data_IF_426316827918
#
_entry.id   IF_426316827918
#
_cell.length_a   1.000
_cell.length_b   1.000
_cell.length_c   1.000
_cell.angle_alpha   90.00
_cell.angle_beta   90.00
_cell.angle_gamma   90.00
#
_symmetry.space_group_name_H-M   'P 1'
#
loop_
_entity.id
_entity.type
_entity.pdbx_description
1 polymer ?
#
# COMPACT_ATOMS: atom_id res chain seq x y z
N UNK A 1 -31.18 5.27 11.48
CA UNK A 1 -29.71 6.02 12.40
C UNK A 1 -29.19 6.90 11.23
N UNK A 2 -28.82 7.69 11.53
CA UNK A 2 -28.32 9.26 10.58
C UNK A 2 -26.93 8.78 10.77
N UNK A 3 -26.67 8.74 9.51
CA UNK A 3 -25.16 8.82 9.21
C UNK A 3 -24.78 9.99 8.88
N UNK A 4 -24.10 10.68 10.12
CA UNK A 4 -23.59 11.77 9.84
C UNK A 4 -22.14 11.82 8.67
N UNK A 5 -22.69 12.07 7.41
CA UNK A 5 -21.58 11.86 6.32
C UNK A 5 -21.44 13.33 6.63
N UNK A 6 -19.55 13.28 7.80
CA UNK A 6 -19.22 14.15 7.73
C UNK A 6 -18.32 14.98 6.41
N UNK A 7 -18.11 15.44 6.53
CA UNK A 7 -18.11 16.24 5.39
C UNK A 7 -16.32 16.44 4.91
N UNK A 8 -15.73 15.66 3.96
CA UNK A 8 -14.72 15.34 3.60
C UNK A 8 -13.81 16.23 2.91
N UNK A 9 -12.29 17.36 3.51
CA UNK A 9 -12.22 18.38 2.64
C UNK A 9 -10.58 17.65 2.81
N UNK A 10 -10.32 17.91 1.31
CA UNK A 10 -8.83 17.44 1.34
C UNK A 10 -8.35 18.91 1.56
N UNK A 11 -8.66 19.79 1.38
CA UNK A 11 -7.67 21.10 2.34
C UNK A 11 -7.77 21.02 3.27
N UNK A 12 -8.65 20.55 4.28
CA UNK A 12 -7.96 20.22 5.66
C UNK A 12 -7.44 19.10 6.23
N UNK A 13 -6.89 18.19 5.03
CA UNK A 13 -6.30 16.89 5.21
C UNK A 13 -5.00 17.03 5.61
N UNK A 14 -4.22 16.24 6.51
CA UNK A 14 -2.35 15.86 6.53
C UNK A 14 -2.34 15.42 5.70
N UNK A 15 -2.65 14.37 5.08
CA UNK A 15 -2.68 13.46 3.97
C UNK A 15 -2.13 14.48 2.14
N UNK A 16 -2.76 15.40 2.19
CA UNK A 16 -2.68 15.96 0.87
C UNK A 16 -1.27 15.74 0.11
N UNK A 17 -0.14 16.26 0.73
CA UNK A 17 1.26 15.81 0.28
C UNK A 17 1.07 14.14 -0.45
N UNK A 18 0.71 13.25 0.20
CA UNK A 18 0.93 11.93 -0.22
C UNK A 18 -0.30 11.42 -1.30
N UNK A 19 -1.38 11.90 -1.29
CA UNK A 19 -2.35 11.51 -1.47
C UNK A 19 -2.42 12.61 -3.25
N UNK A 20 -4.07 12.33 -3.78
CA UNK A 20 -4.39 12.94 -5.05
C UNK A 20 -4.18 14.52 -4.42
N UNK A 21 -4.29 15.12 -4.13
CA UNK A 21 -4.30 16.33 -4.02
C UNK A 21 -3.05 17.07 -4.35
N UNK A 22 -2.12 16.30 -4.27
CA UNK A 22 -0.49 17.35 -4.03
C UNK A 22 -0.46 17.67 -5.78
N UNK A 23 -0.39 18.91 -5.28
CA UNK A 23 -0.15 20.22 -6.60
C UNK A 23 -0.73 20.88 -7.25
N UNK A 24 -2.02 20.73 -6.51
CA UNK A 24 -3.40 21.54 -6.80
C UNK A 24 -3.25 23.41 -5.90
N UNK A 25 -4.20 23.28 -7.30
CA UNK A 25 -4.14 24.71 -6.65
C UNK A 25 -5.45 24.81 -5.37
N UNK A 26 -5.68 26.25 -4.56
CA UNK A 26 -7.01 25.78 -3.65
C UNK A 26 -8.28 25.49 -4.44
N UNK A 27 -8.16 26.29 -5.62
CA UNK A 27 -9.79 26.25 -6.49
C UNK A 27 -9.77 24.93 -7.16
N UNK A 28 -8.89 24.26 -7.50
CA UNK A 28 -8.55 22.91 -7.80
C UNK A 28 -8.97 21.84 -6.53
N UNK A 29 -8.44 22.11 -5.58
CA UNK A 29 -8.56 21.26 -4.40
C UNK A 29 -10.18 21.50 -3.87
N UNK A 30 -10.85 22.87 -3.91
CA UNK A 30 -12.15 22.55 -3.62
C UNK A 30 -13.20 21.76 -4.99
N UNK A 31 -13.10 21.84 -5.84
CA UNK A 31 -13.62 20.94 -6.86
C UNK A 31 -12.98 19.28 -6.61
N UNK A 32 -12.25 18.82 -5.84
CA UNK A 32 -11.93 17.99 -5.57
C UNK A 32 -12.33 17.03 -4.61
N UNK A 33 -12.62 18.11 -3.79
CA UNK A 33 -13.51 18.29 -2.38
C UNK A 33 -15.18 17.98 -2.96
N UNK A 34 -15.69 18.48 -4.18
CA UNK A 34 -16.94 18.02 -4.33
C UNK A 34 -17.14 16.78 -4.92
N UNK A 35 -15.92 16.10 -5.71
CA UNK A 35 -15.64 14.61 -5.99
C UNK A 35 -15.78 13.68 -5.00
N UNK A 36 -14.97 14.12 -4.02
CA UNK A 36 -14.85 13.20 -3.05
C UNK A 36 -16.16 12.98 -2.04
N UNK A 37 -17.03 11.87 -2.67
CA UNK A 37 -18.12 11.83 -2.52
C UNK A 37 -18.85 11.76 -0.52
N UNK A 38 -18.31 10.71 -0.14
CA UNK A 38 -17.71 10.00 1.17
C UNK A 38 -16.72 8.99 1.33
N UNK A 39 -16.39 9.13 2.76
CA UNK A 39 -15.48 8.26 3.69
C UNK A 39 -16.33 6.87 4.16
N UNK A 40 -15.88 5.78 3.75
CA UNK A 40 -15.72 4.31 4.17
C UNK A 40 -14.84 4.02 5.04
N UNK A 41 -15.65 3.69 6.39
CA UNK A 41 -15.13 2.70 7.53
C UNK A 41 -14.83 1.30 7.27
N UNK A 42 -13.89 0.42 6.84
CA UNK A 42 -13.59 -0.65 6.85
C UNK A 42 -13.07 -0.86 7.88
N UNK A 43 -13.93 -2.53 8.82
CA UNK A 43 -13.70 -3.31 9.84
C UNK A 43 -11.95 -4.18 9.49
N UNK A 44 -11.18 -4.38 10.25
CA UNK A 44 -10.39 -5.19 10.30
C UNK A 44 -10.98 -6.77 9.89
N UNK A 45 -10.24 -7.50 8.70
CA UNK A 45 -10.43 -8.21 8.39
C UNK A 45 -11.86 -8.07 6.92
N UNK A 46 -12.24 -7.10 7.17
CA UNK A 46 -13.40 -6.96 5.94
C UNK A 46 -12.99 -6.53 4.52
N UNK A 47 -13.56 -6.87 3.13
CA UNK A 47 -13.33 -6.26 1.84
C UNK A 47 -13.56 -4.78 1.88
N UNK A 48 -12.80 -4.14 0.96
CA UNK A 48 -13.36 -2.68 0.85
C UNK A 48 -13.91 -2.82 -0.73
N UNK A 49 -13.51 -3.83 -1.58
CA UNK A 49 -14.13 -5.12 -2.45
C UNK A 49 -13.27 -5.87 -2.97
N UNK A 50 -14.07 -6.64 -3.84
CA UNK A 50 -13.70 -8.29 -3.99
C UNK A 50 -13.65 -8.83 -5.36
N UNK A 51 -12.78 -9.52 -5.72
CA UNK A 51 -12.66 -9.95 -7.03
C UNK A 51 -13.86 -10.13 -7.76
N UNK A 52 -13.97 -9.65 -9.18
CA UNK A 52 -15.18 -9.64 -10.14
C UNK A 52 -16.41 -8.95 -9.48
N UNK A 53 -16.31 -7.75 -8.38
CA UNK A 53 -17.05 -6.77 -8.53
C UNK A 53 -16.69 -5.57 -9.34
N UNK A 54 -17.83 -5.25 -9.77
CA UNK A 54 -18.05 -4.01 -10.61
C UNK A 54 -16.94 -2.66 -9.94
N UNK A 55 -16.09 -2.14 -10.79
CA UNK A 55 -15.69 -1.09 -10.38
C UNK A 55 -16.02 0.20 -11.12
N UNK A 56 -16.62 0.92 -9.59
CA UNK A 56 -16.83 2.23 -9.78
C UNK A 56 -16.21 3.91 -9.33
N UNK A 57 -15.44 3.29 -8.51
CA UNK A 57 -14.57 4.16 -7.35
C UNK A 57 -13.14 4.02 -7.21
N UNK A 58 -12.38 4.68 -7.38
CA UNK A 58 -10.62 5.13 -6.24
C UNK A 58 -10.85 5.11 -5.42
N UNK A 59 -10.15 4.77 -4.67
CA UNK A 59 -9.63 4.46 -2.71
C UNK A 59 -8.61 5.22 -2.08
N UNK A 60 -8.78 6.42 -1.57
CA UNK A 60 -7.81 6.74 -1.07
C UNK A 60 -7.58 6.59 0.39
N UNK A 61 -6.51 5.82 0.68
CA UNK A 61 -6.28 5.07 2.28
C UNK A 61 -6.25 6.15 3.06
N UNK A 62 -7.46 6.93 4.63
CA UNK A 62 -6.70 7.67 4.82
C UNK A 62 -6.80 7.64 6.24
N UNK A 63 -6.83 6.44 6.52
CA UNK A 63 -6.18 5.39 7.76
C UNK A 63 -6.00 4.34 7.79
N UNK A 64 -5.13 3.30 8.29
CA UNK A 64 -4.82 1.83 8.19
C UNK A 64 -4.27 1.55 7.18
N UNK A 65 -4.29 0.04 7.26
CA UNK A 65 -3.69 -0.38 6.17
C UNK A 65 -4.72 -1.56 5.50
N UNK A 66 -4.09 -2.04 4.08
CA UNK A 66 -4.32 -3.00 3.17
C UNK A 66 -4.09 -4.09 2.96
N UNK A 67 -4.45 -4.99 2.52
CA UNK A 67 -3.61 -6.21 1.52
C UNK A 67 -4.80 -6.04 0.69
N UNK A 68 -4.26 -6.40 -0.70
CA UNK A 68 -4.33 -6.81 -2.03
C UNK A 68 -4.09 -8.10 -1.99
N UNK A 69 -5.24 -9.07 -3.22
CA UNK A 69 -4.67 -10.37 -2.93
C UNK A 69 -5.74 -11.28 -3.85
N UNK A 70 -5.33 -11.81 -5.02
CA UNK A 70 -5.77 -12.84 -5.81
C UNK A 70 -5.76 -14.50 -5.66
N UNK A 71 -7.55 -14.92 -5.67
CA UNK A 71 -7.31 -16.17 -5.45
C UNK A 71 -6.99 -16.56 -6.29
N UNK A 72 -6.22 -18.12 -6.36
CA UNK A 72 -5.96 -18.57 -7.54
C UNK A 72 -6.77 -19.60 -7.63
N UNK A 73 -7.00 -20.56 -8.74
CA UNK A 73 -7.93 -21.09 -9.27
C UNK A 73 -7.94 -22.57 -8.11
N UNK A 74 -7.03 -23.10 -7.67
CA UNK A 74 -7.22 -24.14 -6.30
C UNK A 74 -6.88 -23.64 -5.26
N UNK A 75 -7.69 -22.32 -5.09
CA UNK A 75 -8.16 -21.74 -3.55
C UNK A 75 -7.02 -21.06 -2.86
N UNK A 76 -5.82 -20.59 -3.21
CA UNK A 76 -4.85 -20.04 -2.25
C UNK A 76 -4.85 -18.91 -2.86
N UNK A 77 -4.71 -17.97 -1.61
CA UNK A 77 -4.61 -16.56 -1.52
C UNK A 77 -3.06 -15.99 -2.01
N UNK A 78 -2.80 -15.15 -2.80
CA UNK A 78 -1.45 -14.82 -3.50
C UNK A 78 -1.33 -13.15 -3.23
N UNK A 79 -1.04 -12.74 -2.05
CA UNK A 79 -0.98 -11.12 -1.79
C UNK A 79 -0.11 -10.38 -2.98
N UNK A 80 -0.83 -9.70 -3.78
CA UNK A 80 0.02 -9.07 -4.29
C UNK A 80 0.42 -7.78 -3.97
N UNK A 81 0.05 -6.83 -3.03
CA UNK A 81 0.35 -5.79 -2.66
C UNK A 81 -0.20 -5.29 -0.91
N UNK A 82 0.43 -4.38 -0.49
CA UNK A 82 0.28 -3.88 1.04
C UNK A 82 0.10 -2.30 0.87
N UNK A 83 -0.87 -1.57 0.82
CA UNK A 83 -1.20 -0.10 0.97
C UNK A 83 -1.75 0.25 2.02
N UNK A 84 -1.26 1.62 2.30
CA UNK A 84 -1.05 1.94 3.90
C UNK A 84 -1.64 3.47 3.05
N UNK A 85 -1.89 4.36 4.66
CA UNK A 85 -2.41 5.62 4.79
C UNK A 85 -1.54 6.69 3.37
N UNK A 86 -2.64 7.34 2.65
CA UNK A 86 -2.13 8.11 1.29
C UNK A 86 -1.85 7.67 -0.04
N UNK A 87 -2.03 6.53 0.05
CA UNK A 87 -1.74 5.46 -1.04
C UNK A 87 -3.45 5.20 -1.79
N UNK A 88 -3.52 5.38 -2.88
CA UNK A 88 -4.90 4.79 -3.50
C UNK A 88 -5.14 3.08 -4.55
N UNK A 89 -5.69 2.64 -3.65
CA UNK A 89 -6.44 1.40 -3.99
C UNK A 89 -7.82 1.42 -4.96
N UNK A 90 -7.09 0.64 -5.91
CA UNK A 90 -8.84 0.39 -6.97
C UNK A 90 -8.30 0.66 -8.53
N UNK A 91 -7.19 0.78 -8.52
CA UNK A 91 -6.36 1.26 -10.36
C UNK A 91 -6.11 -0.23 -11.04
N UNK A 92 -6.55 -1.79 -10.46
CA UNK A 92 -6.99 -2.38 -11.16
C UNK A 92 -8.32 -2.86 -11.17
N UNK A 93 -9.56 -2.02 -11.61
CA UNK A 93 -10.56 -2.31 -11.97
C UNK A 93 -10.82 -1.23 -13.45
N UNK A 94 -9.71 -0.11 -13.46
CA UNK A 94 -10.08 0.77 -14.74
C UNK A 94 -10.11 0.13 -15.85
N UNK A 95 -9.38 -1.34 -15.90
CA UNK A 95 -8.91 -1.83 -17.47
C UNK A 95 -10.36 -2.91 -18.14
N UNK A 96 -10.69 -3.46 -17.02
CA UNK A 96 -12.36 -3.92 -17.16
C UNK A 96 -13.56 -3.73 -16.53
N UNK A 97 -13.29 -2.88 -16.15
CA UNK A 97 -14.67 -1.96 -15.36
C UNK A 97 -15.09 -3.42 -13.78
N UNK A 98 -14.10 -4.13 -13.72
CA UNK A 98 -14.15 -5.14 -12.64
C UNK A 98 -13.28 -4.96 -11.66
N UNK A 99 -12.81 -5.26 -10.44
CA UNK A 99 -11.68 -5.23 -9.60
C UNK A 99 -11.53 -6.69 -10.29
N UNK A 100 -9.93 -6.71 -10.38
CA UNK A 100 -9.24 -8.16 -10.66
C UNK A 100 -8.82 -8.55 -9.12
N UNK A 101 -9.05 -8.41 -8.28
CA UNK A 101 -7.99 -8.51 -6.62
C UNK A 101 -9.22 -8.24 -5.59
N UNK A 102 -9.00 -9.07 -4.47
CA UNK A 102 -9.75 -8.50 -3.22
C UNK A 102 -8.93 -7.41 -2.81
N UNK A 103 -9.61 -6.26 -1.80
CA UNK A 103 -8.97 -5.44 -1.09
C UNK A 103 -9.50 -5.47 -0.07
N UNK A 104 -8.52 -5.71 1.27
CA UNK A 104 -8.77 -6.47 2.18
C UNK A 104 -7.71 -5.44 3.66
N UNK A 105 -8.08 -5.23 4.49
CA UNK A 105 -8.65 -4.09 5.93
C UNK A 105 -7.42 -4.92 6.67
N UNK A 106 -6.49 -4.56 6.76
CA UNK A 106 -5.35 -5.41 7.66
C UNK A 106 -5.27 -5.46 9.27
N UNK A 107 -6.54 -3.97 9.04
CA UNK A 107 -6.57 -3.28 10.86
C UNK A 107 -8.15 -2.05 10.43
N UNK A 108 -8.60 -1.86 11.66
CA UNK A 108 -9.88 -0.66 11.69
C UNK A 108 -8.91 0.70 10.52
N UNK A 109 -10.28 0.77 9.55
CA UNK A 109 -9.18 1.44 8.42
C UNK A 109 -10.54 2.71 7.85
N UNK A 110 -9.83 3.91 7.22
CA UNK A 110 -10.90 4.83 6.64
C UNK A 110 -10.26 5.15 5.49
N UNK A 111 -11.31 5.19 4.29
CA UNK A 111 -10.97 5.39 3.08
C UNK A 111 -11.80 6.68 2.45
N UNK A 112 -11.14 7.33 1.80
CA UNK A 112 -12.02 8.23 1.01
C UNK A 112 -12.57 8.07 -0.42
N UNK A 113 -13.65 7.60 -1.03
CA UNK A 113 -14.44 7.39 -1.72
C UNK A 113 -14.53 8.58 -3.03
N UNK A 114 -13.87 7.95 -4.09
CA UNK A 114 -13.64 9.25 -5.34
C UNK A 114 -14.62 8.22 -6.51
N UNK A 115 -15.46 8.28 -7.33
CA UNK A 115 -16.07 7.92 -8.05
C UNK A 115 -15.14 8.44 -9.47
N UNK A 116 -15.33 7.08 -9.95
CA UNK A 116 -14.24 7.17 -10.90
C UNK A 116 -14.19 8.20 -12.25
N UNK A 117 -15.40 8.27 -12.60
CA UNK A 117 -16.01 9.11 -13.55
C UNK A 117 -15.65 10.06 -13.81
N UNK A 118 -16.04 10.85 -12.27
CA UNK A 118 -15.55 12.12 -11.63
C UNK A 118 -14.21 12.77 -11.66
N UNK A 119 -13.57 11.91 -11.15
CA UNK A 119 -12.59 11.64 -11.36
C UNK A 119 -11.46 12.04 -12.73
N UNK A 120 -11.86 11.03 -13.89
CA UNK A 120 -12.18 11.65 -14.75
C UNK A 120 -12.19 12.76 -15.57
N UNK A 121 -13.38 13.14 -15.16
CA UNK A 121 -13.58 14.05 -15.99
C UNK A 121 -13.10 15.67 -15.16
N UNK A 122 -12.79 15.72 -13.82
CA UNK A 122 -11.69 16.78 -13.04
C UNK A 122 -10.55 16.48 -14.14
N UNK A 123 -9.93 15.80 -14.18
CA UNK A 123 -8.39 15.08 -14.60
C UNK A 123 -8.18 15.87 -15.79
N UNK A 124 -9.25 15.93 -16.97
CA UNK A 124 -9.81 16.33 -18.23
C UNK A 124 -10.25 17.85 -18.06
N UNK A 125 -9.86 18.70 -17.32
CA UNK A 125 -10.14 19.73 -16.66
C UNK A 125 -9.18 20.15 -16.00
N UNK A 126 -7.99 19.73 -15.58
CA UNK A 126 -6.69 19.55 -14.49
C UNK A 126 -5.77 18.87 -15.10
N UNK A 127 -5.05 19.64 -15.90
CA UNK A 127 -3.55 19.12 -16.09
C UNK A 127 -2.93 18.29 -14.98
N UNK A 128 -2.66 19.00 -13.87
CA UNK A 128 -1.98 18.55 -12.37
C UNK A 128 -2.51 17.88 -11.95
N UNK A 129 -3.91 17.11 -12.31
CA UNK A 129 -4.45 16.48 -11.45
C UNK A 129 -4.54 15.23 -12.28
N UNK A 130 -4.66 15.32 -13.57
CA UNK A 130 -4.33 14.44 -14.53
C UNK A 130 -2.74 13.69 -14.43
N UNK A 131 -2.02 14.26 -14.11
CA UNK A 131 -0.19 14.07 -14.09
C UNK A 131 0.23 13.59 -13.32
N UNK A 132 -0.47 13.86 -11.87
CA UNK A 132 -0.42 13.65 -10.59
C UNK A 132 -1.10 11.95 -11.36
N UNK A 133 -2.36 11.73 -11.25
CA UNK A 133 -2.58 10.16 -11.39
C UNK A 133 -1.73 9.37 -12.52
N UNK A 134 -1.70 9.84 -13.05
CA UNK A 134 0.12 9.12 -14.46
C UNK A 134 0.99 8.55 -13.31
N UNK A 135 1.95 9.83 -12.62
CA UNK A 135 2.63 8.76 -11.26
C UNK A 135 2.27 8.77 -10.75
N UNK A 136 0.84 8.60 -10.30
CA UNK A 136 0.37 7.44 -9.28
C UNK A 136 0.75 6.03 -9.83
N UNK A 137 0.09 5.92 -11.12
CA UNK A 137 0.17 4.49 -11.94
C UNK A 137 1.58 3.85 -12.20
N UNK A 138 1.95 5.32 -12.62
CA UNK A 138 3.55 5.08 -13.16
C UNK A 138 4.50 4.26 -11.68
N UNK A 139 4.10 4.47 -10.29
CA UNK A 139 4.55 4.68 -9.31
C UNK A 139 4.33 2.86 -9.00
N UNK A 140 3.00 2.56 -8.74
CA UNK A 140 2.32 1.31 -9.20
C UNK A 140 3.19 -0.09 -10.03
N UNK A 141 3.32 0.50 -11.26
CA UNK A 141 4.03 0.17 -12.32
C UNK A 141 5.75 -0.52 -12.03
N UNK A 142 6.69 0.60 -11.60
CA UNK A 142 7.36 0.38 -10.45
C UNK A 142 8.09 -0.60 -9.46
N UNK A 143 6.76 -0.23 -8.34
CA UNK A 143 6.64 -1.05 -7.37
C UNK A 143 6.39 -2.75 -8.28
N UNK A 144 5.57 -3.09 -8.83
CA UNK A 144 5.17 -4.23 -9.22
C UNK A 144 6.55 -4.73 -10.36
N UNK A 145 7.41 -4.02 -10.87
CA UNK A 145 8.62 -4.08 -11.71
C UNK A 145 9.73 -4.80 -10.33
N UNK A 146 9.72 -3.91 -9.45
CA UNK A 146 10.69 -4.13 -8.04
C UNK A 146 9.60 -5.82 -7.58
N UNK A 147 9.01 -6.08 -7.01
CA UNK A 147 8.22 -7.40 -6.67
C UNK A 147 8.64 -8.05 -7.66
N UNK A 148 8.78 -7.68 -9.07
CA UNK A 148 8.97 -8.85 -10.10
C UNK A 148 10.58 -9.47 -10.02
N UNK A 149 11.16 -8.56 -9.87
CA UNK A 149 12.70 -8.59 -9.51
C UNK A 149 13.12 -9.35 -7.77
N UNK A 150 12.28 -9.32 -7.72
CA UNK A 150 12.43 -9.47 -5.89
C UNK A 150 12.29 -10.97 -5.94
N UNK A 151 11.28 -11.67 -6.61
CA UNK A 151 10.57 -12.59 -6.74
C UNK A 151 11.62 -13.60 -7.81
N UNK A 152 11.61 -13.18 -8.47
CA UNK A 152 12.82 -14.08 -10.00
C UNK A 152 14.18 -13.95 -9.37
N UNK A 153 14.70 -13.39 -8.82
CA UNK A 153 16.34 -12.92 -8.67
C UNK A 153 16.80 -13.16 -7.70
N UNK A 154 16.11 -12.97 -6.24
CA UNK A 154 16.62 -12.56 -4.91
C UNK A 154 16.44 -13.75 -3.96
N UNK A 155 17.44 -13.75 -2.74
CA UNK A 155 17.09 -14.97 -2.03
C UNK A 155 16.17 -14.61 -0.98
N UNK A 156 15.66 -15.71 0.08
CA UNK A 156 14.77 -15.54 1.04
C UNK A 156 15.49 -14.31 1.68
N UNK A 157 16.61 -14.29 2.60
CA UNK A 157 16.43 -13.00 2.62
C UNK A 157 17.13 -11.60 2.82
N UNK A 158 17.51 -11.47 1.47
CA UNK A 158 17.47 -10.29 0.38
C UNK A 158 15.98 -9.52 0.32
N UNK A 159 14.42 -10.94 0.09
CA UNK A 159 13.94 -10.57 -0.30
C UNK A 159 12.95 -9.70 1.01
N UNK A 160 13.17 -10.10 2.36
CA UNK A 160 12.84 -10.06 3.59
C UNK A 160 13.55 -8.43 3.84
N UNK A 161 14.64 -8.79 3.51
CA UNK A 161 15.46 -7.67 3.80
C UNK A 161 15.16 -6.28 3.25
N UNK A 162 14.86 -6.35 1.91
CA UNK A 162 14.29 -5.66 0.83
C UNK A 162 13.06 -4.89 1.20
N UNK A 163 12.21 -5.87 1.70
CA UNK A 163 10.79 -5.60 2.19
C UNK A 163 10.18 -5.09 3.95
N UNK A 164 11.07 -4.86 4.40
CA UNK A 164 11.63 -3.89 5.38
C UNK A 164 12.06 -2.72 5.05
N UNK A 165 13.10 -2.67 4.23
CA UNK A 165 13.72 -1.35 3.97
C UNK A 165 12.30 -0.73 3.34
N UNK A 166 11.32 -1.27 2.25
CA UNK A 166 10.73 -0.81 1.37
C UNK A 166 9.72 -0.47 2.49
N UNK A 167 9.01 -1.16 3.43
CA UNK A 167 7.96 -0.63 4.54
C UNK A 167 8.38 0.49 5.31
N UNK A 168 9.62 0.52 5.95
CA UNK A 168 10.36 1.44 6.84
C UNK A 168 10.86 3.10 5.97
N UNK A 169 11.33 3.31 4.58
CA UNK A 169 10.94 4.03 3.81
C UNK A 169 9.26 4.55 3.38
N UNK A 170 8.83 3.82 3.30
CA UNK A 170 7.22 4.42 2.98
C UNK A 170 6.40 4.60 4.10
N UNK A 171 6.50 4.15 5.58
CA UNK A 171 6.30 4.51 6.86
C UNK A 171 7.47 6.01 7.03
N UNK A 172 8.07 6.25 6.77
CA UNK A 172 9.50 7.27 6.86
C UNK A 172 8.83 8.56 6.12
N UNK A 173 8.59 8.24 5.24
CA UNK A 173 7.64 9.32 3.96
C UNK A 173 6.11 9.81 4.74
N UNK A 174 6.07 9.35 5.56
CA UNK A 174 4.47 9.67 6.26
C UNK A 174 4.78 10.48 8.02
N UNK A 175 5.73 10.22 7.67
CA UNK A 175 6.77 10.78 9.17
C UNK A 175 6.70 10.06 10.43
N UNK A 176 6.60 9.12 10.19
CA UNK A 176 7.19 7.71 11.11
C UNK A 176 8.43 7.41 11.38
N UNK A 177 9.00 6.63 12.27
CA UNK A 177 10.26 6.41 12.41
C UNK A 177 11.17 5.48 10.96
N UNK A 178 12.42 6.05 10.71
CA UNK A 178 13.01 5.44 10.30
C UNK A 178 13.81 4.16 10.35
N UNK A 179 13.53 3.61 11.74
CA UNK A 179 13.94 2.53 12.29
C UNK A 179 13.06 1.47 13.08
N UNK A 180 11.71 1.98 13.49
CA UNK A 180 10.65 1.17 13.86
C UNK A 180 9.31 1.27 13.07
N UNK A 181 9.16 -0.26 13.53
CA UNK A 181 7.64 -0.05 12.45
C UNK A 181 6.73 -1.09 13.30
N UNK A 182 5.96 -1.19 13.04
CA UNK A 182 4.65 -2.52 13.90
C UNK A 182 3.92 -3.07 11.94
N UNK A 183 4.19 -3.99 12.50
CA UNK A 183 3.62 -5.27 11.09
C UNK A 183 2.41 -5.12 11.27
N UNK A 184 1.49 -5.15 10.50
CA UNK A 184 0.41 -5.17 10.24
C UNK A 184 -0.30 -6.36 9.35
N UNK A 185 0.39 -7.05 8.93
CA UNK A 185 0.29 -8.35 8.46
C UNK A 185 1.18 -9.11 9.38
N UNK A 186 0.89 -10.80 8.44
CA UNK A 186 1.02 -11.79 9.60
C UNK A 186 2.28 -12.26 8.74
N UNK A 187 2.80 -13.24 9.46
CA UNK A 187 4.00 -13.72 8.78
C UNK A 187 4.28 -14.88 7.71
N UNK A 188 2.66 -15.48 7.45
CA UNK A 188 2.14 -15.85 6.18
C UNK A 188 1.61 -15.13 5.54
N UNK A 189 0.90 -14.01 5.76
CA UNK A 189 0.54 -12.75 4.55
C UNK A 189 2.39 -11.81 3.88
N UNK A 190 3.22 -11.89 4.87
CA UNK A 190 4.31 -11.70 4.14
C UNK A 190 5.21 -12.60 3.68
N UNK A 191 4.61 -14.20 3.81
CA UNK A 191 5.56 -15.21 3.09
C UNK A 191 4.99 -15.48 1.54
N UNK A 192 3.31 -15.50 1.59
CA UNK A 192 2.30 -14.99 0.22
C UNK A 192 3.07 -13.64 -0.48
N UNK A 193 3.01 -12.91 -0.33
CA UNK A 193 4.02 -12.13 -1.01
C UNK A 193 5.19 -11.70 -1.49
N UNK A 194 6.22 -12.54 -0.61
CA UNK A 194 7.66 -12.74 -0.84
C UNK A 194 7.19 -14.02 -1.66
N UNK A 195 6.52 -14.88 -1.57
CA UNK A 195 7.21 -15.90 -2.31
C UNK A 195 7.90 -16.93 -1.72
N UNK A 196 7.41 -16.96 0.03
CA UNK A 196 8.22 -17.74 1.00
C UNK A 196 7.17 -18.44 1.87
N UNK A 197 7.39 -19.67 2.10
CA UNK A 197 6.75 -20.44 3.18
C UNK A 197 6.85 -19.68 4.30
N UNK A 198 5.87 -19.66 5.32
CA UNK A 198 5.54 -19.07 6.70
C UNK A 198 6.76 -19.26 7.74
N UNK A 199 7.18 -20.74 7.38
CA UNK A 199 8.33 -21.10 8.18
C UNK A 199 9.96 -20.38 7.45
N UNK A 200 9.91 -20.37 6.24
CA UNK A 200 11.03 -19.16 5.84
C UNK A 200 10.94 -18.46 6.13
N UNK A 201 10.21 -17.56 5.96
CA UNK A 201 9.76 -16.08 6.46
C UNK A 201 10.47 -15.78 8.48
N UNK A 202 9.96 -17.18 9.17
CA UNK A 202 10.05 -17.16 10.66
C UNK A 202 11.55 -17.00 10.86
N UNK A 203 12.21 -17.99 9.96
CA UNK A 203 13.88 -18.85 10.10
C UNK A 203 14.35 -17.29 9.73
N UNK A 204 13.95 -16.78 8.38
CA UNK A 204 14.82 -15.65 8.17
C UNK A 204 14.82 -14.16 9.24
N UNK A 205 13.44 -13.71 9.95
CA UNK A 205 13.33 -13.22 10.57
C UNK A 205 14.55 -13.38 12.36
N UNK A 206 14.26 -14.76 13.00
CA UNK A 206 15.05 -14.74 14.06
C UNK A 206 16.68 -15.00 13.52
N UNK A 207 17.09 -15.15 12.68
CA UNK A 207 18.64 -15.42 11.96
C UNK A 207 18.93 -14.00 11.89
N UNK A 208 18.04 -12.20 11.51
CA UNK A 208 18.26 -11.09 11.94
C UNK A 208 18.11 -10.77 13.26
N UNK A 209 17.68 -11.64 14.31
CA UNK A 209 17.44 -11.30 15.35
C UNK A 209 18.97 -11.54 16.29
N UNK A 210 19.42 -12.89 15.94
CA UNK A 210 20.64 -13.26 15.88
C UNK A 210 21.59 -12.53 15.93
N UNK A 211 21.82 -11.77 14.78
CA UNK A 211 23.00 -11.32 13.47
C UNK A 211 23.08 -9.90 14.50
N UNK A 212 21.83 -9.46 15.15
CA UNK A 212 21.89 -8.04 16.14
C UNK A 212 21.07 -6.94 14.89
N UNK A 213 20.99 -7.63 13.73
CA UNK A 213 20.42 -6.45 12.30
C UNK A 213 19.21 -6.06 12.89
N UNK A 214 18.06 -6.76 13.49
CA UNK A 214 16.87 -6.60 13.95
C UNK A 214 16.35 -6.68 15.24
N UNK A 215 15.39 -6.14 16.27
CA UNK A 215 15.01 -6.74 17.21
C UNK A 215 13.60 -6.69 17.01
N UNK A 216 12.62 -7.99 17.41
CA UNK A 216 11.27 -8.56 17.15
C UNK A 216 10.47 -8.36 18.42
N UNK A 217 9.68 -7.77 18.90
CA UNK A 217 8.61 -7.84 19.83
C UNK A 217 7.09 -7.93 19.36
N UNK A 218 6.71 -9.12 19.47
CA UNK A 218 5.54 -9.24 18.85
C UNK A 218 5.28 -8.79 17.89
N UNK A 219 4.54 -7.90 16.94
CA UNK A 219 4.06 -7.08 15.83
C UNK A 219 5.33 -6.22 15.66
N UNK A 220 6.00 -5.91 16.72
CA UNK A 220 7.84 -4.47 16.62
C UNK A 220 8.04 -5.42 16.21
N UNK A 221 9.09 -4.55 15.11
CA UNK A 221 10.32 -4.67 14.70
C UNK A 221 11.11 -3.24 14.49
N UNK A 222 12.02 -3.33 14.90
CA UNK A 222 13.68 -2.66 15.28
C UNK A 222 14.59 -3.09 14.60
N UNK A 223 14.75 -1.68 13.17
CA UNK A 223 16.08 -2.22 12.70
C UNK A 223 17.22 -1.70 13.62
N UNK A 224 18.08 -2.03 13.66
CA UNK A 224 19.28 -1.84 14.91
C UNK A 224 20.20 -1.52 13.73
N UNK A 225 20.82 -1.88 12.69
CA UNK A 225 21.32 -1.41 11.33
C UNK A 225 21.24 -1.63 10.21
N UNK A 226 20.56 -0.51 9.68
CA UNK A 226 20.36 -0.05 8.64
C UNK A 226 20.70 -0.62 7.29
N UNK A 227 21.98 -0.14 7.26
CA UNK A 227 23.51 -0.14 6.57
C UNK A 227 23.82 -2.12 6.68
N UNK A 228 23.55 -2.93 7.64
CA UNK A 228 23.43 -4.37 7.35
C UNK A 228 22.17 -4.77 6.82
N UNK A 229 20.79 -4.12 6.62
CA UNK A 229 19.76 -4.54 5.74
C UNK A 229 20.40 -4.45 4.68
N UNK A 230 20.79 -3.02 3.90
CA UNK A 230 21.19 -2.55 2.40
C UNK A 230 22.88 -3.58 2.34
N UNK A 231 23.57 -3.80 2.70
CA UNK A 231 23.97 -5.15 2.72
C UNK A 231 23.48 -6.36 1.87
N UNK A 232 22.49 -6.59 2.99
CA UNK A 232 21.94 -7.96 2.40
C UNK A 232 21.51 -8.15 1.04
N UNK A 233 20.68 -6.69 0.41
CA UNK A 233 19.95 -6.71 -0.76
C UNK A 233 20.80 -5.86 -1.81
N UNK A 234 21.90 -5.98 -1.56
CA UNK A 234 23.14 -5.49 -2.37
C UNK A 234 24.10 -6.39 -1.91
N UNK A 235 25.04 -7.11 -2.43
CA UNK A 235 25.92 -7.79 -2.02
C UNK A 235 27.15 -7.25 -2.77
N UNK A 236 28.29 -6.97 -2.08
CA UNK A 236 29.69 -5.99 -2.43
C UNK A 236 30.25 -6.82 -4.07
N UNK A 237 29.27 -7.60 -4.67
CA UNK A 237 30.05 -8.21 -5.91
C UNK A 237 29.00 -8.29 -6.91
N UNK A 238 28.42 -7.50 -7.33
CA UNK A 238 27.90 -7.30 -8.87
C UNK A 238 28.28 -5.90 -9.43
N UNK A 239 29.56 -6.22 -10.23
CA UNK A 239 30.22 -5.40 -11.32
C UNK A 239 29.81 -6.25 -12.34
#
# INVERSE_FOLDING_TARGET
MDSHSIKVACSSCNLRELCLPLGLNPQEIDKLDRVISSRRRIKRGSALFSAGEKFTSLYAVRSGFFKTCVTTVDGRDQVTGFQMTGEIIGLDGIVNDHHSCDAIALEDAEVCVMPFDQVEELSREFTTLQHHIHKIMSREIVRDHSVMLLLGSMRAEERLAAFLLNLVQRLHARGFSQSELVLRMTREEIGSYLGMKLETVSRTFSKFVEEGVIEVKQRYVHIKNTDALRQIVTPPNCR
#
